data_IF_201971357694
#
_entry.id   IF_201971357694
#
_cell.length_a   1.000
_cell.length_b   1.000
_cell.length_c   1.000
_cell.angle_alpha   90.00
_cell.angle_beta   90.00
_cell.angle_gamma   90.00
#
_symmetry.space_group_name_H-M   'P 1'
#
loop_
_entity.id
_entity.type
_entity.pdbx_description
1 polymer ?
#
# COMPACT_ATOMS: atom_id res chain seq x y z
N UNK A 1 -14.80 9.52 -2.66
CA UNK A 1 -15.74 9.78 -1.64
C UNK A 1 -14.76 9.52 -0.26
N UNK A 2 -15.39 10.26 0.71
CA UNK A 2 -14.62 9.88 2.44
C UNK A 2 -14.59 8.86 2.88
N UNK A 3 -13.68 8.28 3.37
CA UNK A 3 -13.98 6.71 3.51
C UNK A 3 -14.87 6.96 5.38
N UNK A 4 -16.12 5.90 5.47
CA UNK A 4 -16.56 6.47 6.68
C UNK A 4 -15.79 5.55 7.83
N UNK A 5 -14.94 6.82 8.43
CA UNK A 5 -14.21 6.64 9.78
C UNK A 5 -15.03 6.82 11.02
N UNK A 6 -14.57 5.91 11.54
CA UNK A 6 -15.16 6.16 13.23
C UNK A 6 -14.54 7.19 13.96
N UNK A 7 -13.33 8.00 13.33
CA UNK A 7 -13.54 9.10 14.09
C UNK A 7 -12.48 10.20 13.46
N UNK A 8 -13.84 10.73 13.08
CA UNK A 8 -14.01 12.17 12.14
C UNK A 8 -13.37 12.83 12.52
N UNK A 9 -13.58 12.91 13.85
CA UNK A 9 -12.46 14.64 14.42
C UNK A 9 -11.24 14.18 14.76
N UNK A 10 -10.82 13.10 14.46
CA UNK A 10 -9.51 12.57 15.33
C UNK A 10 -8.48 12.98 14.10
N UNK A 11 -7.23 13.50 14.23
CA UNK A 11 -5.97 13.79 13.75
C UNK A 11 -4.77 13.72 14.46
N UNK A 12 -4.42 12.41 13.86
CA UNK A 12 -2.92 11.75 14.46
C UNK A 12 -2.03 13.09 14.45
N UNK A 13 -1.68 13.84 13.38
CA UNK A 13 -0.88 14.74 13.30
C UNK A 13 -0.96 16.04 14.41
N UNK A 14 -1.95 16.09 15.38
CA UNK A 14 -2.33 16.52 16.57
C UNK A 14 -0.46 16.32 17.73
N UNK A 15 -0.75 15.29 17.66
CA UNK A 15 0.56 14.38 18.78
C UNK A 15 1.90 14.76 18.07
N UNK A 16 1.78 15.55 16.92
CA UNK A 16 3.74 15.42 16.42
C UNK A 16 4.44 16.12 17.60
N UNK A 17 3.96 17.00 18.35
CA UNK A 17 5.26 17.44 19.18
C UNK A 17 5.65 17.10 20.12
N UNK A 18 4.70 15.57 20.18
CA UNK A 18 4.83 14.69 21.61
C UNK A 18 5.87 13.94 20.92
N UNK A 19 6.14 13.55 19.73
CA UNK A 19 7.19 12.38 19.17
C UNK A 19 8.70 13.19 19.03
N UNK A 20 9.69 12.54 19.31
CA UNK A 20 11.07 12.90 19.39
C UNK A 20 11.30 13.35 17.82
N UNK A 21 12.18 14.16 17.88
CA UNK A 21 12.70 14.92 16.70
C UNK A 21 12.96 13.68 15.24
N UNK A 22 13.38 12.11 15.48
CA UNK A 22 13.43 11.66 14.34
C UNK A 22 12.29 11.11 14.33
N UNK A 23 11.22 10.65 14.74
CA UNK A 23 9.94 10.08 14.75
C UNK A 23 9.08 11.34 13.74
N UNK A 24 9.20 12.41 14.24
CA UNK A 24 8.71 13.53 13.27
C UNK A 24 9.28 13.93 11.93
N UNK A 25 10.22 13.57 11.88
CA UNK A 25 10.74 13.94 10.99
C UNK A 25 10.18 12.74 9.58
N UNK A 26 10.32 11.13 10.13
CA UNK A 26 10.10 10.28 9.09
C UNK A 26 8.46 10.44 8.96
N UNK A 27 7.54 10.87 9.74
CA UNK A 27 6.08 10.90 9.48
C UNK A 27 6.09 11.76 8.70
N UNK A 28 6.56 12.83 8.73
CA UNK A 28 6.44 14.46 8.01
C UNK A 28 6.81 14.06 6.99
N UNK A 29 8.04 13.08 6.47
CA UNK A 29 8.54 12.79 5.05
C UNK A 29 7.54 12.09 4.29
N UNK A 30 6.32 11.28 5.06
CA UNK A 30 5.54 10.63 4.09
C UNK A 30 4.34 11.38 3.58
N UNK A 31 4.24 13.21 4.07
CA UNK A 31 3.50 13.65 3.62
C UNK A 31 3.48 14.76 2.37
N UNK A 32 4.86 14.45 1.83
CA UNK A 32 5.65 14.78 0.81
C UNK A 32 5.88 13.58 -0.11
N UNK A 33 5.06 13.87 -1.26
CA UNK A 33 5.73 12.67 -2.39
C UNK A 33 6.18 13.56 -3.44
N UNK A 34 6.90 13.05 -4.18
CA UNK A 34 7.64 13.54 -5.68
C UNK A 34 7.00 13.01 -6.57
N UNK A 35 7.05 11.20 -6.47
CA UNK A 35 6.79 10.62 -8.03
C UNK A 35 8.24 10.59 -8.83
N UNK A 36 9.00 11.07 -8.19
CA UNK A 36 10.39 10.89 -8.97
C UNK A 36 10.75 9.57 -8.83
N UNK A 37 10.37 8.67 -10.10
CA UNK A 37 11.20 7.39 -9.35
C UNK A 37 12.48 6.80 -9.37
N UNK A 38 13.17 6.09 -9.07
CA UNK A 38 14.30 5.90 -9.23
C UNK A 38 14.77 4.21 -9.61
N UNK A 39 13.81 3.48 -9.45
CA UNK A 39 13.40 2.17 -9.76
C UNK A 39 12.25 2.28 -10.56
N UNK A 40 11.35 2.14 -10.84
CA UNK A 40 9.89 2.43 -11.35
C UNK A 40 10.41 3.27 -12.76
N UNK A 41 9.86 2.29 -13.51
CA UNK A 41 9.17 3.16 -15.02
C UNK A 41 7.94 4.16 -14.93
N UNK A 42 7.61 5.38 -15.70
CA UNK A 42 6.86 5.80 -15.51
C UNK A 42 5.35 4.91 -15.81
N UNK A 43 5.54 3.95 -16.77
CA UNK A 43 4.24 2.73 -17.10
C UNK A 43 4.43 1.44 -15.96
N UNK A 44 5.62 1.20 -15.66
CA UNK A 44 5.37 0.19 -14.66
C UNK A 44 4.68 1.11 -13.09
N UNK A 45 4.69 2.45 -13.13
CA UNK A 45 3.98 3.06 -11.94
C UNK A 45 2.71 3.18 -12.16
N UNK A 46 2.41 3.38 -13.35
CA UNK A 46 0.89 3.48 -13.69
C UNK A 46 -0.10 1.98 -13.43
N UNK A 47 1.10 0.75 -13.76
CA UNK A 47 0.39 -0.70 -13.69
C UNK A 47 -0.16 -0.60 -12.05
N UNK A 48 1.58 -0.20 -11.33
CA UNK A 48 1.06 -0.06 -10.12
C UNK A 48 0.34 0.84 -9.36
N UNK A 49 -0.24 1.74 -10.07
CA UNK A 49 -0.87 2.96 -9.25
C UNK A 49 -2.51 2.23 -9.60
N UNK A 50 -2.92 1.43 -10.55
CA UNK A 50 -3.75 0.94 -10.54
C UNK A 50 -4.53 -0.69 -9.72
N UNK A 51 -3.13 -1.26 -9.46
CA UNK A 51 -2.95 -2.45 -8.76
C UNK A 51 -3.36 -2.21 -7.34
N UNK A 52 -2.61 -1.35 -7.07
CA UNK A 52 -2.18 -1.01 -5.70
C UNK A 52 -4.27 -0.66 -4.86
N UNK A 53 -4.08 0.34 -5.68
CA UNK A 53 -5.94 1.49 -5.54
C UNK A 53 -7.06 0.31 -5.50
N UNK A 54 -6.55 -0.78 -6.22
CA UNK A 54 -7.57 -2.16 -6.16
C UNK A 54 -7.23 -2.94 -4.78
N UNK A 55 -5.66 -2.77 -4.17
CA UNK A 55 -5.45 -3.72 -3.03
C UNK A 55 -6.00 -3.27 -1.92
N UNK A 56 -5.86 -1.85 -1.81
CA UNK A 56 -6.86 -0.90 -0.12
C UNK A 56 -8.14 -0.31 -0.25
N UNK A 57 -8.59 -0.65 -1.48
CA UNK A 57 -9.75 0.26 -1.99
C UNK A 57 -9.76 1.72 -1.92
N UNK A 58 -8.81 2.73 -2.46
CA UNK A 58 -8.90 3.51 -2.21
C UNK A 58 -7.82 4.77 -3.55
N UNK A 59 -8.66 5.43 -4.04
CA UNK A 59 -8.20 6.09 -5.26
C UNK A 59 -7.28 7.88 -5.09
N UNK A 60 -7.45 8.05 -3.69
CA UNK A 60 -7.07 9.30 -3.50
C UNK A 60 -5.24 9.81 -3.66
N UNK A 61 -5.17 10.71 -5.05
CA UNK A 61 -3.87 10.39 -5.43
C UNK A 61 -2.33 10.73 -4.56
N UNK A 62 -2.53 11.43 -3.48
CA UNK A 62 -1.75 11.67 -2.98
C UNK A 62 -1.17 10.17 -1.88
N UNK A 63 -2.27 9.74 -1.40
CA UNK A 63 -2.42 8.89 -0.67
C UNK A 63 -1.45 7.29 -1.24
N UNK A 64 -1.93 7.02 -3.08
CA UNK A 64 -1.49 6.34 -3.66
C UNK A 64 -0.10 6.61 -4.27
N UNK A 65 0.37 7.75 -4.58
CA UNK A 65 1.93 7.96 -4.54
C UNK A 65 2.32 7.75 -3.66
N UNK A 66 2.10 8.48 -2.50
CA UNK A 66 2.50 7.91 -1.27
C UNK A 66 3.17 6.43 -1.28
N UNK A 67 2.01 5.50 -1.29
CA UNK A 67 2.62 4.01 -2.01
C UNK A 67 3.67 3.16 -2.98
N UNK A 68 3.53 4.34 -3.80
CA UNK A 68 4.49 4.58 -4.92
C UNK A 68 5.67 3.96 -4.79
N UNK A 69 5.65 5.69 -4.25
CA UNK A 69 7.49 6.40 -3.45
C UNK A 69 7.87 5.52 -3.01
N UNK A 70 7.08 4.64 -1.72
CA UNK A 70 7.08 3.98 -1.12
C UNK A 70 8.14 2.25 -2.01
N UNK A 71 7.24 2.18 -2.52
CA UNK A 71 7.30 0.76 -3.20
C UNK A 71 9.16 1.11 -3.70
N UNK A 72 8.73 2.30 -4.64
CA UNK A 72 10.26 2.19 -5.22
C UNK A 72 11.47 2.15 -4.75
N UNK A 73 11.30 3.21 -3.76
CA UNK A 73 12.45 3.33 -2.54
C UNK A 73 12.94 2.22 -2.43
N UNK A 74 11.88 1.10 -1.63
CA UNK A 74 12.27 0.16 -1.00
C UNK A 74 12.51 -1.08 -2.19
N UNK A 75 12.59 -1.16 -3.08
CA UNK A 75 12.93 -2.46 -4.38
C UNK A 75 14.30 -1.72 -4.80
N UNK A 76 14.34 -0.13 -5.02
CA UNK A 76 15.60 0.30 -5.15
C UNK A 76 16.91 0.52 -4.12
N UNK A 77 16.20 0.05 -2.72
CA UNK A 77 17.36 0.01 -2.01
C UNK A 77 17.38 -1.48 -1.65
N UNK A 78 16.92 -2.49 -2.42
CA UNK A 78 17.30 -4.19 -2.48
C UNK A 78 16.97 -4.65 -0.74
N UNK A 79 16.58 -3.80 0.27
CA UNK A 79 15.95 -4.67 1.45
C UNK A 79 14.78 -5.19 1.34
N UNK A 80 14.81 -6.62 2.18
CA UNK A 80 13.90 -7.79 2.07
C UNK A 80 13.98 -7.99 3.30
N UNK A 81 13.09 -8.24 3.84
CA UNK A 81 12.81 -8.31 5.50
C UNK A 81 12.59 -9.83 5.32
N UNK A 82 12.10 -10.35 4.53
CA UNK A 82 12.09 -11.88 4.03
C UNK A 82 11.83 -12.33 3.04
N UNK A 83 12.47 -13.21 2.58
CA UNK A 83 11.79 -14.14 1.38
C UNK A 83 11.44 -15.49 1.13
N UNK A 84 10.89 -16.22 0.73
CA UNK A 84 10.92 -17.80 0.64
C UNK A 84 11.87 -18.33 -0.18
N UNK A 85 12.24 -19.38 0.47
CA UNK A 85 13.36 -20.61 -0.59
C UNK A 85 13.00 -20.17 -1.30
N UNK A 86 13.85 -20.15 -2.82
CA UNK A 86 13.55 -20.21 -4.42
C UNK A 86 12.68 -18.92 -5.00
N UNK A 87 12.54 -18.68 -4.31
CA UNK A 87 11.60 -16.97 -5.09
C UNK A 87 13.02 -15.90 -5.50
N UNK A 88 12.88 -15.33 -6.64
CA UNK A 88 13.21 -14.20 -6.24
C UNK A 88 13.15 -13.47 -5.31
N UNK A 89 14.24 -12.45 -5.78
CA UNK A 89 15.07 -10.73 -4.78
C UNK A 89 13.39 -10.24 -5.13
N UNK A 90 12.90 -9.46 -4.12
CA UNK A 90 12.21 -8.67 -4.49
C UNK A 90 11.48 -7.69 -5.97
N UNK A 91 13.08 -7.15 -6.03
CA UNK A 91 13.06 -6.18 -6.77
C UNK A 91 12.95 -6.97 -8.73
N UNK A 92 13.68 -8.27 -8.55
CA UNK A 92 13.67 -9.32 -10.05
C UNK A 92 11.94 -9.61 -10.46
N UNK A 93 11.65 -10.01 -8.81
CA UNK A 93 10.17 -10.15 -8.72
C UNK A 93 9.15 -9.29 -9.25
N UNK A 94 9.39 -8.61 -8.43
CA UNK A 94 8.12 -6.91 -9.10
C UNK A 94 8.51 -6.44 -10.99
N UNK A 95 9.36 -6.83 -11.08
CA UNK A 95 10.16 -6.39 -12.59
C UNK A 95 9.81 -7.05 -13.52
N UNK A 96 10.02 -8.30 -13.59
CA UNK A 96 9.69 -9.50 -14.60
C UNK A 96 8.51 -9.70 -14.34
N UNK A 97 7.39 -9.69 -12.96
CA UNK A 97 6.25 -9.55 -12.90
C UNK A 97 5.47 -8.58 -13.85
N UNK A 98 5.79 -7.57 -13.65
CA UNK A 98 4.99 -6.27 -14.25
C UNK A 98 5.59 -5.75 -15.50
N UNK A 99 6.93 -6.84 -16.29
CA UNK A 99 6.76 -7.14 -17.57
C UNK A 99 5.72 -7.68 -18.31
N UNK A 100 5.62 -9.18 -17.46
CA UNK A 100 5.08 -10.26 -17.61
C UNK A 100 2.86 -9.59 -17.32
N UNK A 101 2.74 -8.86 -16.74
CA UNK A 101 1.59 -8.28 -16.56
C UNK A 101 1.16 -7.22 -17.69
N UNK A 102 2.53 -6.40 -18.32
CA UNK A 102 2.15 -5.58 -19.12
C UNK A 102 1.97 -6.56 -20.65
N UNK A 103 2.95 -7.59 -21.05
CA UNK A 103 2.62 -8.46 -21.92
C UNK A 103 1.49 -9.63 -21.94
N UNK A 104 1.08 -9.53 -20.98
CA UNK A 104 -0.09 -10.83 -21.27
C UNK A 104 -1.25 -9.91 -21.41
N UNK A 105 -1.76 -7.95 -20.73
CA UNK A 105 -3.02 -7.63 -20.66
C UNK A 105 -2.62 -7.01 -22.51
N UNK A 106 -1.26 -6.80 -22.55
CA UNK A 106 -1.52 -6.61 -24.47
C UNK A 106 -1.84 -7.23 -25.28
N UNK A 107 -1.44 -9.13 -24.98
CA UNK A 107 -1.71 -10.13 -25.56
C UNK A 107 -3.13 -10.73 -25.70
N UNK A 108 -3.54 -10.44 -24.59
CA UNK A 108 -5.34 -11.00 -24.50
C UNK A 108 -6.06 -9.62 -24.56
N UNK A 109 -5.90 -8.39 -24.56
CA UNK A 109 -7.06 -7.80 -24.29
C UNK A 109 -6.37 -6.16 -25.50
N UNK A 110 -4.96 -6.33 -25.99
CA UNK A 110 -4.57 -5.23 -27.01
C UNK A 110 -4.05 -3.92 -25.84
N UNK A 111 -4.34 -4.10 -24.72
CA UNK A 111 -4.64 -2.71 -23.63
C UNK A 111 -3.33 -3.40 -22.64
N UNK A 112 -3.20 -2.09 -22.12
CA UNK A 112 -2.59 -1.62 -20.64
C UNK A 112 -3.37 -2.28 -19.32
N UNK A 113 -2.37 -2.98 -18.22
CA UNK A 113 -3.33 -3.62 -17.50
C UNK A 113 -4.42 -2.12 -16.21
N UNK A 114 -3.47 -0.24 -16.48
CA UNK A 114 -4.37 0.40 -16.04
C UNK A 114 -5.27 0.99 -16.36
N UNK A 115 -5.66 0.71 -18.20
CA UNK A 115 -6.46 0.69 -18.62
C UNK A 115 -8.03 -0.45 -18.81
N UNK A 116 -7.73 -1.70 -18.59
CA UNK A 116 -8.66 -2.41 -18.48
C UNK A 116 -9.98 -1.74 -17.47
N UNK A 117 -11.43 -2.36 -17.53
CA UNK A 117 -12.30 -2.41 -16.82
C UNK A 117 -12.15 -2.99 -15.40
N UNK A 118 -12.58 -2.09 -14.85
CA UNK A 118 -12.41 -2.61 -13.27
C UNK A 118 -12.94 -4.46 -12.62
N UNK A 119 -13.67 -4.82 -13.75
CA UNK A 119 -14.11 -6.31 -13.11
C UNK A 119 -12.88 -6.62 -14.14
N UNK A 120 -12.18 -6.33 -14.88
CA UNK A 120 -11.14 -7.28 -15.74
C UNK A 120 -9.50 -7.42 -14.76
N UNK A 121 -9.86 -6.26 -14.51
CA UNK A 121 -8.36 -5.49 -13.57
C UNK A 121 -9.13 -6.77 -12.58
N UNK A 122 -9.48 -6.48 -11.50
CA UNK A 122 -10.05 -7.82 -10.55
C UNK A 122 -9.59 -9.13 -10.96
N UNK A 123 -10.79 -10.02 -11.94
CA UNK A 123 -10.46 -10.85 -12.10
C UNK A 123 -8.76 -11.48 -12.26
N UNK A 124 -7.84 -10.46 -13.52
CA UNK A 124 -6.36 -10.81 -13.42
C UNK A 124 -5.64 -11.28 -12.60
N UNK A 125 -5.84 -9.91 -11.54
CA UNK A 125 -5.44 -9.68 -10.24
C UNK A 125 -5.43 -11.22 -9.39
N UNK A 126 -6.89 -11.72 -9.10
CA UNK A 126 -6.99 -13.23 -8.58
C UNK A 126 -6.55 -14.29 -9.17
N UNK A 127 -6.42 -14.28 -10.50
CA UNK A 127 -5.96 -15.29 -11.61
C UNK A 127 -4.27 -15.33 -11.43
N UNK A 128 -3.81 -13.70 -10.77
CA UNK A 128 -2.37 -14.10 -10.22
C UNK A 128 -2.18 -14.60 -9.40
N UNK A 129 -3.09 -14.29 -8.18
CA UNK A 129 -2.68 -14.79 -7.15
C UNK A 129 -3.05 -16.89 -6.53
N UNK A 130 -4.17 -16.72 -7.63
CA UNK A 130 -4.17 -18.25 -7.51
C UNK A 130 -3.40 -19.22 -8.77
N UNK A 131 -2.38 -18.67 -9.06
CA UNK A 131 -1.48 -19.00 -10.50
C UNK A 131 -1.81 -19.50 -11.34
N UNK A 132 -2.93 -18.87 -11.67
CA UNK A 132 -3.92 -19.10 -13.04
C UNK A 132 -4.14 -18.05 -14.00
N UNK A 133 -3.06 -17.11 -13.92
CA UNK A 133 -3.44 -15.91 -15.22
C UNK A 133 -2.37 -16.70 -15.89
N UNK A 134 -3.18 -16.09 -16.95
CA UNK A 134 -2.20 -16.43 -18.49
C UNK A 134 -2.15 -15.14 -19.79
N UNK A 135 -1.25 -15.58 -20.78
CA UNK A 135 -0.93 -16.49 -21.48
C UNK A 135 0.75 -17.37 -20.18
N UNK A 136 0.09 -18.69 -20.68
CA UNK A 136 1.40 -19.43 -19.69
C UNK A 136 2.67 -19.06 -19.98
N UNK A 137 2.82 -18.76 -21.32
CA UNK A 137 4.33 -18.67 -21.61
C UNK A 137 4.84 -16.98 -21.50
N UNK A 138 3.98 -16.58 -21.20
CA UNK A 138 4.43 -14.64 -20.36
C UNK A 138 4.68 -14.85 -19.34
N UNK A 139 4.14 -15.95 -17.98
CA UNK A 139 3.99 -15.91 -17.20
C UNK A 139 5.25 -17.13 -16.36
N UNK A 140 5.56 -17.57 -17.34
CA UNK A 140 6.43 -19.22 -17.23
C UNK A 140 7.40 -19.11 -16.12
N UNK A 141 8.55 -18.05 -16.20
CA UNK A 141 9.12 -17.91 -14.99
C UNK A 141 9.22 -16.86 -13.87
N UNK A 142 7.66 -16.05 -13.98
CA UNK A 142 7.03 -15.15 -12.87
C UNK A 142 6.11 -16.35 -12.02
N UNK A 143 7.09 -16.42 -10.92
CA UNK A 143 5.97 -17.15 -9.27
C UNK A 143 5.15 -16.18 -9.13
N UNK A 144 3.25 -16.33 -10.12
CA UNK A 144 2.32 -15.56 -9.43
C UNK A 144 2.16 -15.24 -9.10
N UNK A 145 1.59 -16.28 -7.81
CA UNK A 145 1.36 -15.82 -6.29
C UNK A 145 1.91 -15.39 -5.63
N UNK A 146 3.61 -15.49 -5.46
CA UNK A 146 4.41 -14.97 -4.91
C UNK A 146 4.90 -13.00 -5.07
N UNK A 147 4.30 -12.88 -6.23
CA UNK A 147 4.30 -11.80 -6.92
C UNK A 147 2.75 -10.78 -6.52
N UNK A 148 1.79 -11.46 -6.41
CA UNK A 148 0.58 -10.83 -6.23
C UNK A 148 0.91 -10.83 -4.13
N UNK A 149 1.39 -12.00 -3.51
CA UNK A 149 1.43 -11.10 -2.47
C UNK A 149 2.71 -10.31 -1.86
N UNK A 150 3.62 -10.53 -2.44
CA UNK A 150 4.85 -9.50 -2.57
C UNK A 150 4.36 -7.92 -2.41
N UNK A 151 3.34 -7.73 -4.00
CA UNK A 151 2.58 -6.81 -3.72
C UNK A 151 1.77 -6.32 -2.99
N UNK A 152 1.13 -7.31 -2.58
CA UNK A 152 0.41 -6.64 -1.28
C UNK A 152 0.89 -6.42 -0.46
N UNK A 153 2.10 -6.90 0.46
CA UNK A 153 2.85 -6.63 1.92
C UNK A 153 3.23 -5.38 1.20
N UNK A 154 3.87 -5.20 0.34
CA UNK A 154 4.53 -3.68 -0.41
C UNK A 154 3.80 -2.78 -0.09
N UNK A 155 2.74 -3.11 -0.72
CA UNK A 155 1.28 -1.92 -0.64
C UNK A 155 0.51 -1.32 1.18
N UNK A 156 0.52 -2.90 1.94
CA UNK A 156 -0.28 -2.57 3.09
C UNK A 156 0.46 -1.93 4.02
N UNK A 157 2.07 -2.29 4.02
CA UNK A 157 2.90 -1.87 4.77
C UNK A 157 3.16 -0.43 4.19
N UNK A 158 3.13 0.30 3.20
CA UNK A 158 3.11 1.82 2.93
C UNK A 158 1.59 2.19 3.44
N UNK A 159 0.30 1.91 3.09
CA UNK A 159 -0.71 2.53 3.30
C UNK A 159 -1.37 2.48 4.57
N UNK A 160 -0.51 1.54 5.37
CA UNK A 160 -0.91 1.31 6.79
C UNK A 160 0.06 2.16 7.49
N UNK A 161 1.48 3.09 7.23
CA UNK A 161 2.21 3.85 7.85
C UNK A 161 1.89 5.31 7.24
N UNK A 162 1.18 5.75 6.30
CA UNK A 162 0.69 7.08 6.16
C UNK A 162 -0.31 7.71 7.72
N UNK A 163 0.11 8.82 8.17
CA UNK A 163 -1.00 9.39 9.04
C UNK A 163 -2.16 9.56 9.16
N UNK A 164 -2.73 9.69 7.58
CA UNK A 164 -4.01 10.18 7.47
C UNK A 164 -4.97 8.98 7.60
N UNK A 165 -4.23 7.98 7.30
CA UNK A 165 -4.85 6.20 7.20
C UNK A 165 -4.69 5.85 8.77
N UNK A 166 -3.59 6.15 9.45
CA UNK A 166 -4.10 5.93 10.70
C UNK A 166 -4.79 6.96 11.56
N UNK A 167 -5.15 8.22 11.45
CA UNK A 167 -6.19 8.90 11.64
C UNK A 167 -7.71 8.29 11.77
N UNK A 168 -7.77 7.67 10.24
CA UNK A 168 -9.11 7.49 9.86
C UNK A 168 -9.32 5.75 10.62
N UNK A 169 -8.28 4.82 10.82
CA UNK A 169 -8.53 3.78 11.28
C UNK A 169 -8.50 3.88 12.69
N UNK A 170 -8.19 5.11 13.27
CA UNK A 170 -8.18 5.11 14.95
C UNK A 170 -6.37 4.54 16.02
N UNK A 171 -5.82 4.59 14.72
CA UNK A 171 -4.17 4.40 15.73
C UNK A 171 -3.84 5.48 16.16
N UNK A 172 -3.75 5.95 17.32
CA UNK A 172 -2.66 6.80 18.09
C UNK A 172 -1.41 7.70 17.62
N UNK A 173 -0.65 6.77 16.64
CA UNK A 173 0.39 7.37 16.06
C UNK A 173 2.03 6.33 16.77
N UNK A 174 2.84 6.39 16.07
CA UNK A 174 3.86 6.16 17.73
C UNK A 174 4.02 6.92 19.23
N UNK A 175 3.91 5.85 19.69
CA UNK A 175 3.82 6.20 21.32
C UNK A 175 5.60 6.73 22.04
N UNK A 176 6.70 6.39 21.16
CA UNK A 176 8.31 6.74 22.02
C UNK A 176 7.99 8.35 21.51
N UNK A 177 8.57 8.74 22.68
CA UNK A 177 9.25 8.40 23.85
C UNK A 177 7.80 8.43 24.85
N UNK A 178 6.54 8.68 25.04
CA UNK A 178 5.56 8.16 26.05
C UNK A 178 5.60 7.13 26.34
N UNK A 179 5.11 6.25 25.62
CA UNK A 179 5.01 4.85 25.70
C UNK A 179 3.28 4.64 25.66
N UNK A 180 2.63 3.67 25.75
CA UNK A 180 1.30 3.23 26.07
C UNK A 180 1.40 2.45 27.54
N UNK A 181 0.38 3.16 28.16
CA UNK A 181 0.45 3.34 29.54
C UNK A 181 -0.80 2.71 30.29
N UNK A 182 -1.76 2.26 29.32
CA UNK A 182 -3.14 1.70 29.67
C UNK A 182 -2.41 0.21 28.82
N UNK A 183 -2.97 -0.61 29.90
CA UNK A 183 -2.75 -2.23 29.85
C UNK A 183 -3.71 -3.33 29.21
N UNK A 184 -4.96 -2.78 30.03
CA UNK A 184 -6.27 -3.88 30.00
C UNK A 184 -7.18 -3.40 28.86
N UNK A 185 -7.66 -4.43 27.82
CA UNK A 185 -8.26 -4.12 26.94
C UNK A 185 -9.33 -3.43 26.71
N UNK A 186 -9.64 -2.48 26.18
CA UNK A 186 -10.43 -1.40 26.41
C UNK A 186 -10.35 -0.33 26.60
N UNK A 187 -8.84 0.03 27.21
CA UNK A 187 -8.65 1.23 28.27
C UNK A 187 -7.87 2.37 26.89
N UNK A 188 -8.17 3.16 26.67
CA UNK A 188 -6.89 4.18 25.83
C UNK A 188 -6.78 5.13 26.36
N UNK A 189 -5.22 5.16 26.31
CA UNK A 189 -4.86 6.34 26.88
C UNK A 189 -5.19 7.59 26.30
N UNK A 190 -5.43 8.67 27.10
CA UNK A 190 -5.76 9.90 27.27
C UNK A 190 -5.71 10.77 25.19
N UNK A 191 -4.93 10.12 25.46
CA UNK A 191 -4.23 10.67 23.78
C UNK A 191 -5.07 9.93 22.18
N UNK A 192 -5.12 8.82 22.58
CA UNK A 192 -5.72 7.54 21.60
C UNK A 192 -7.08 8.08 21.61
N UNK A 193 -7.48 7.98 19.94
CA UNK A 193 -8.95 8.02 19.14
C UNK A 193 -10.09 7.39 19.98
N UNK A 194 -11.08 8.01 20.49
CA UNK A 194 -12.17 7.24 20.80
C UNK A 194 -13.38 7.38 19.78
N UNK A 195 -13.87 6.27 19.34
CA UNK A 195 -15.28 5.86 18.35
C UNK A 195 -16.60 7.31 18.87
N UNK A 196 -16.44 7.91 17.44
CA UNK A 196 -17.58 8.64 17.49
C UNK A 196 -18.73 7.85 16.97
N UNK A 197 -19.49 7.46 17.86
CA UNK A 197 -20.77 7.24 17.26
C UNK A 197 -21.66 8.02 16.69
N UNK A 198 -22.18 7.98 14.96
CA UNK A 198 -22.96 8.56 14.67
C UNK A 198 -24.46 8.72 14.68
N UNK A 199 -24.65 9.99 15.50
CA UNK A 199 -26.14 9.76 15.89
C UNK A 199 -27.07 9.22 14.54
N UNK A 200 -27.51 8.14 14.36
CA UNK A 200 -28.71 7.68 13.67
C UNK A 200 -29.54 8.63 13.64
N UNK A 201 -29.37 9.87 12.96
CA UNK A 201 -30.62 11.24 12.69
C UNK A 201 -31.80 9.56 12.57
N UNK A 202 -33.27 9.43 12.99
CA UNK A 202 -34.09 8.82 12.48
C UNK A 202 -35.14 9.25 11.74
#
# INVERSE_FOLDING_TARGET
MKKLTRYPSYDVMHEKDTWDDHTQRIVLSRLHTTGDYVFLTTVEAEHLRAWCSLLVDDERPEIIQFVLDHIDRTLAGGQESQRKSGEPEAAVLVREGLHALDTACQTIHTERFFHLQPKQKKQLMLDVSRNQAVPLEVWQHVPQAALFKKLLNLTVEAYYSHPEIWSEIGYGGPAYPRGYVRMHPGQLDPWEPKEEKKQHEA
#
